data_IF_680454804840
#
_entry.id   IF_680454804840
#
_cell.length_a   1.000
_cell.length_b   1.000
_cell.length_c   1.000
_cell.angle_alpha   90.00
_cell.angle_beta   90.00
_cell.angle_gamma   90.00
#
_symmetry.space_group_name_H-M   'P 1'
#
loop_
_entity.id
_entity.type
_entity.pdbx_description
1 polymer ?
#
# COMPACT_ATOMS: atom_id res chain seq x y z
N UNK A 1 -9.00 4.11 19.65
CA UNK A 1 -10.47 4.07 19.02
C UNK A 1 -10.71 4.33 17.84
N UNK A 2 -11.88 3.90 17.36
CA UNK A 2 -12.08 3.76 15.31
C UNK A 2 -11.23 5.08 15.18
N UNK A 3 -12.44 6.01 15.76
CA UNK A 3 -11.95 7.57 15.48
C UNK A 3 -10.85 8.07 14.75
N UNK A 4 -10.03 7.72 16.54
CA UNK A 4 -8.60 8.36 15.84
C UNK A 4 -7.63 7.34 14.95
N UNK A 5 -8.00 6.09 15.27
CA UNK A 5 -7.25 5.77 13.63
C UNK A 5 -8.11 6.27 12.07
N UNK A 6 -9.40 6.43 11.84
CA UNK A 6 -9.65 7.42 11.02
C UNK A 6 -9.01 9.15 10.57
N UNK A 7 -9.02 9.74 11.97
CA UNK A 7 -8.27 10.81 11.91
C UNK A 7 -6.77 10.75 11.70
N UNK A 8 -5.89 9.53 11.68
CA UNK A 8 -4.75 9.28 11.26
C UNK A 8 -5.06 9.05 10.04
N UNK A 9 -5.67 8.32 9.22
CA UNK A 9 -5.86 7.86 7.59
C UNK A 9 -6.17 9.34 6.84
N UNK A 10 -6.59 10.28 7.38
CA UNK A 10 -7.15 11.21 6.75
C UNK A 10 -6.10 12.45 6.47
N UNK A 11 -4.94 12.22 7.30
CA UNK A 11 -3.79 12.75 7.10
C UNK A 11 -2.58 12.58 7.00
N UNK A 12 -2.59 11.17 6.05
CA UNK A 12 -1.80 10.00 5.42
C UNK A 12 -1.65 10.66 3.94
N UNK A 13 0.19 11.05 3.56
CA UNK A 13 0.23 11.28 2.52
C UNK A 13 0.94 9.92 1.62
N UNK A 14 0.66 8.76 2.46
CA UNK A 14 1.89 7.74 2.21
C UNK A 14 0.97 6.72 3.18
N UNK A 15 0.04 5.09 2.49
CA UNK A 15 -0.16 3.93 3.23
C UNK A 15 0.82 3.35 2.80
N UNK A 16 1.20 2.28 3.66
CA UNK A 16 2.26 1.01 3.33
C UNK A 16 1.28 -0.11 4.18
N UNK A 17 0.50 -1.12 3.43
CA UNK A 17 0.09 -2.34 4.18
C UNK A 17 0.91 -3.28 3.63
N UNK A 18 0.53 -4.51 4.17
CA UNK A 18 0.66 -5.72 3.64
C UNK A 18 -0.56 -6.38 2.88
N UNK A 19 -0.28 -7.62 1.79
CA UNK A 19 -2.07 -8.06 1.45
C UNK A 19 -2.92 -8.50 2.05
N UNK A 20 -4.20 -7.93 1.96
CA UNK A 20 -5.35 -7.91 2.84
C UNK A 20 -5.13 -6.96 3.71
N UNK A 21 -4.67 -6.35 4.47
CA UNK A 21 -4.62 -5.39 5.06
C UNK A 21 -5.18 -3.84 4.48
N UNK A 22 -4.97 -3.35 3.44
CA UNK A 22 -5.43 -2.25 2.49
C UNK A 22 -6.42 -1.33 2.65
N UNK A 23 -7.51 -2.37 2.13
CA UNK A 23 -8.91 -1.94 1.95
C UNK A 23 -9.75 -1.22 2.87
N UNK A 24 -9.24 -1.15 4.36
CA UNK A 24 -10.10 -0.22 5.42
C UNK A 24 -9.09 0.85 5.48
N UNK A 25 -7.88 1.43 4.58
CA UNK A 25 -6.84 2.24 4.83
C UNK A 25 -7.42 3.18 3.42
N UNK A 26 -7.76 2.68 2.32
CA UNK A 26 -8.33 3.55 1.38
C UNK A 26 -9.21 4.82 1.54
N UNK A 27 -10.44 3.91 2.05
CA UNK A 27 -11.57 4.83 2.11
C UNK A 27 -11.58 5.68 2.67
N UNK A 28 -10.26 6.17 3.54
CA UNK A 28 -9.95 7.08 4.81
C UNK A 28 -9.15 7.97 4.12
N UNK A 29 -8.06 7.32 3.93
CA UNK A 29 -7.02 7.92 2.89
C UNK A 29 -7.48 9.53 2.19
N UNK A 30 -6.91 10.46 1.82
CA UNK A 30 -6.90 11.42 0.83
C UNK A 30 -6.92 10.90 -0.87
N UNK A 31 -7.53 11.63 -1.19
CA UNK A 31 -7.80 11.46 -2.68
C UNK A 31 -6.02 11.20 -3.35
N UNK A 32 -5.34 12.19 -2.89
CA UNK A 32 -3.81 12.59 -3.82
C UNK A 32 -2.78 11.67 -2.98
N UNK A 33 -3.36 10.66 -1.63
CA UNK A 33 -2.22 9.55 -1.09
C UNK A 33 -2.12 9.01 -2.08
N UNK A 34 -0.62 8.30 -1.58
CA UNK A 34 -0.08 6.70 -2.27
C UNK A 34 -0.32 5.93 -1.51
N UNK A 35 -1.03 4.61 -2.46
CA UNK A 35 -0.96 3.73 -1.45
C UNK A 35 -0.17 2.17 -1.89
N UNK A 36 0.82 1.61 -0.98
CA UNK A 36 1.21 0.91 -1.03
C UNK A 36 0.83 -0.99 -0.61
N UNK A 37 1.00 -1.43 -1.57
CA UNK A 37 0.79 -3.39 -0.82
C UNK A 37 1.75 -3.65 -1.36
N UNK A 38 2.03 -4.36 0.27
CA UNK A 38 3.24 -5.37 -0.26
C UNK A 38 2.63 -6.76 -0.11
N UNK A 39 2.73 -7.38 -1.68
CA UNK A 39 2.28 -8.91 -1.88
C UNK A 39 3.60 -9.42 -1.16
N UNK A 40 3.00 -10.68 -0.90
CA UNK A 40 4.25 -11.95 -0.42
C UNK A 40 4.02 -12.69 -1.78
N UNK A 41 5.29 -13.60 -1.85
CA UNK A 41 5.87 -14.70 -3.06
C UNK A 41 4.57 -15.60 -3.29
N UNK A 42 4.02 -16.38 -2.43
CA UNK A 42 2.86 -16.97 -2.84
C UNK A 42 1.81 -16.73 -3.21
N UNK A 43 1.75 -15.45 -2.77
CA UNK A 43 0.19 -14.85 -2.96
C UNK A 43 0.30 -14.24 -4.40
N UNK A 44 1.65 -13.49 -5.02
CA UNK A 44 1.70 -12.99 -6.29
C UNK A 44 1.37 -14.20 -7.26
N UNK A 45 1.76 -15.47 -6.85
CA UNK A 45 1.66 -16.47 -8.51
C UNK A 45 0.17 -16.87 -8.38
N UNK A 46 -0.75 -16.84 -7.54
CA UNK A 46 -2.23 -16.90 -7.54
C UNK A 46 -2.67 -15.47 -8.11
N UNK A 47 -2.37 -13.94 -7.79
CA UNK A 47 -2.90 -12.95 -8.26
C UNK A 47 -2.76 -12.46 -9.56
N UNK A 48 -4.18 -11.74 -9.86
CA UNK A 48 -4.22 -10.89 -10.70
C UNK A 48 -4.17 -9.24 -10.10
N UNK A 49 -2.92 -8.80 -9.71
CA UNK A 49 -2.43 -7.36 -8.62
C UNK A 49 -3.62 -6.58 -9.34
N UNK A 50 -4.50 -6.45 -10.53
CA UNK A 50 -5.08 -5.25 -11.00
C UNK A 50 -6.74 -5.42 -10.77
N UNK A 51 -7.12 -6.75 -9.71
CA UNK A 51 -8.68 -6.83 -9.87
C UNK A 51 -9.09 -6.86 -8.46
N UNK A 52 -8.29 -6.37 -7.58
CA UNK A 52 -8.70 -6.68 -6.03
C UNK A 52 -9.62 -5.49 -5.91
N UNK A 53 -10.67 -5.32 -4.97
CA UNK A 53 -11.68 -3.86 -4.21
C UNK A 53 -10.18 -3.28 -3.86
N UNK A 54 -9.49 -3.60 -3.12
CA UNK A 54 -8.05 -2.90 -2.57
C UNK A 54 -7.84 -2.13 -4.14
N UNK A 55 -7.28 -2.28 -5.21
CA UNK A 55 -6.93 -1.67 -6.31
C UNK A 55 -7.83 -0.89 -6.92
N UNK A 56 -9.19 -1.42 -7.10
CA UNK A 56 -10.28 -0.96 -7.55
C UNK A 56 -10.18 0.37 -6.68
N UNK A 57 -10.81 0.47 -5.60
CA UNK A 57 -10.91 1.36 -4.38
C UNK A 57 -10.18 2.39 -4.80
N UNK A 58 -8.98 2.14 -4.63
CA UNK A 58 -7.45 3.19 -4.60
C UNK A 58 -7.94 3.68 -6.15
N UNK A 59 -8.09 3.35 -7.01
CA UNK A 59 -8.52 4.13 -8.38
C UNK A 59 -9.73 4.76 -8.53
N UNK A 60 -10.52 4.15 -7.62
CA UNK A 60 -11.81 5.17 -7.86
C UNK A 60 -11.80 6.23 -6.38
N UNK A 61 -11.45 6.20 -5.86
CA UNK A 61 -11.09 7.64 -4.95
C UNK A 61 -9.62 8.26 -5.09
N UNK A 62 -8.99 8.17 -6.36
CA UNK A 62 -8.30 9.20 -7.13
C UNK A 62 -6.50 8.61 -6.81
N UNK A 63 -6.43 8.05 -5.99
CA UNK A 63 -5.36 7.55 -5.29
C UNK A 63 -4.39 6.81 -6.28
N UNK A 64 -2.66 6.99 -6.19
CA UNK A 64 -1.92 6.67 -6.69
C UNK A 64 -1.36 5.11 -5.83
N UNK A 65 -1.45 4.16 -6.53
CA UNK A 65 -1.25 2.98 -6.18
C UNK A 65 -0.38 2.27 -6.52
N UNK A 66 0.88 1.51 -5.60
CA UNK A 66 2.05 0.69 -5.99
C UNK A 66 1.98 -0.75 -5.33
N UNK A 67 2.57 -1.47 -5.97
CA UNK A 67 2.99 -2.68 -5.25
C UNK A 67 4.54 -3.27 -5.28
N UNK A 68 4.72 -3.53 -3.96
CA UNK A 68 5.82 -4.28 -4.06
C UNK A 68 5.73 -5.85 -3.40
N UNK A 69 6.69 -6.63 -4.43
CA UNK A 69 6.16 -8.22 -4.48
C UNK A 69 7.25 -8.38 -3.82
N UNK A 70 7.44 -9.32 -2.52
CA UNK A 70 8.51 -10.02 -2.00
C UNK A 70 9.15 -10.83 -2.68
N UNK A 71 10.39 -11.07 -2.52
CA UNK A 71 11.28 -12.00 -3.09
C UNK A 71 11.24 -13.35 -2.33
N UNK A 72 11.14 -13.41 -0.71
CA UNK A 72 10.65 -14.73 -0.02
C UNK A 72 9.86 -14.41 1.44
N UNK A 73 9.08 -15.51 1.34
CA UNK A 73 8.30 -15.27 2.50
C UNK A 73 6.96 -15.65 2.23
N UNK A 74 5.57 -16.41 2.59
CA UNK A 74 4.86 -15.95 2.49
C UNK A 74 3.62 -15.61 3.46
N UNK A 75 2.24 -15.42 2.66
CA UNK A 75 0.95 -15.12 3.92
C UNK A 75 1.70 -14.98 5.41
N UNK A 76 1.36 -14.50 5.79
CA UNK A 76 1.21 -14.51 8.15
C UNK A 76 2.62 -15.03 8.06
N UNK A 77 3.74 -15.14 7.04
CA UNK A 77 5.15 -15.27 8.00
C UNK A 77 5.86 -13.80 7.27
N UNK A 78 7.28 -13.59 8.02
CA UNK A 78 8.09 -13.05 7.56
C UNK A 78 8.64 -12.95 5.70
N UNK A 79 8.76 -11.59 5.74
CA UNK A 79 9.16 -11.72 4.12
C UNK A 79 10.07 -10.72 4.12
N UNK A 80 11.22 -10.87 2.42
CA UNK A 80 11.94 -10.12 1.91
C UNK A 80 11.66 -9.26 1.12
N UNK A 81 11.81 -7.53 1.35
CA UNK A 81 11.26 -7.17 0.13
C UNK A 81 12.85 -6.35 -0.25
N UNK A 82 12.95 -6.21 -2.08
CA UNK A 82 13.92 -5.41 -2.47
C UNK A 82 14.44 -3.82 -1.62
N UNK A 83 14.78 -4.21 -0.57
CA UNK A 83 15.34 -2.89 0.11
C UNK A 83 15.56 -1.58 -0.57
N UNK A 84 16.48 -1.59 -1.07
CA UNK A 84 17.09 -0.41 -2.13
C UNK A 84 15.85 -0.15 -2.74
N UNK A 85 15.42 -0.97 -3.25
CA UNK A 85 14.65 0.10 -4.56
C UNK A 85 13.33 0.54 -3.51
N UNK A 86 12.73 -0.21 -2.58
CA UNK A 86 11.63 0.15 -1.46
C UNK A 86 12.25 1.21 -1.14
N UNK A 87 13.36 1.76 -0.59
CA UNK A 87 13.83 3.22 -0.37
C UNK A 87 13.76 4.28 -1.26
N UNK A 88 14.57 4.01 -2.22
CA UNK A 88 14.52 4.50 -3.35
C UNK A 88 12.58 4.79 -3.93
N UNK A 89 11.92 4.46 -3.82
CA UNK A 89 10.54 4.52 -3.89
C UNK A 89 10.13 5.73 -2.94
N UNK A 90 10.42 5.07 -1.41
CA UNK A 90 9.87 6.07 -0.07
C UNK A 90 10.03 7.28 -0.39
N UNK A 91 11.53 7.51 -0.90
CA UNK A 91 12.21 9.05 -1.47
C UNK A 91 11.61 9.60 -2.17
N UNK A 92 10.89 9.05 -3.50
CA UNK A 92 10.41 9.72 -4.70
C UNK A 92 8.79 10.18 -3.99
N UNK A 93 8.51 9.16 -3.29
CA UNK A 93 6.81 9.28 -2.81
C UNK A 93 6.18 10.28 -1.63
N UNK A 94 7.67 10.66 -0.82
CA UNK A 94 7.27 11.16 0.24
C UNK A 94 7.89 12.97 -0.23
N UNK A 95 8.87 12.92 -1.49
CA UNK A 95 9.46 13.84 -1.83
C UNK A 95 8.27 14.32 -2.63
N UNK A 96 6.82 13.95 -2.82
CA UNK A 96 5.62 14.64 -3.85
C UNK A 96 5.39 15.53 -3.10
N UNK A 97 5.10 14.81 -1.55
CA UNK A 97 4.64 15.71 -0.53
C UNK A 97 5.39 16.81 0.43
N UNK A 98 6.14 17.18 0.41
CA UNK A 98 7.00 17.76 0.61
C UNK A 98 7.44 19.11 0.26
N UNK A 99 7.30 18.97 -1.51
CA UNK A 99 7.56 20.76 -2.05
C UNK A 99 5.90 21.00 -2.96
#
# INVERSE_FOLDING_TARGET
AVAEQIALYQRAVLVIGVHGAGFANTLWAPADCDIVEIVPIDVHLDFQCGLTPFWLSSELLGQRKHAFIAYSGRMFEPFELPILEFIAFLRVALGRHLF
#
